data_IF_895110963756
#
_entry.id   IF_895110963756
#
_cell.length_a   1.000
_cell.length_b   1.000
_cell.length_c   1.000
_cell.angle_alpha   90.00
_cell.angle_beta   90.00
_cell.angle_gamma   90.00
#
_symmetry.space_group_name_H-M   'P 1'
#
loop_
_entity.id
_entity.type
_entity.pdbx_description
1 polymer ?
#
# COMPACT_ATOMS: atom_id res chain seq x y z
N UNK A 1 17.34 -9.76 0.18
CA UNK A 1 16.36 -10.23 0.64
C UNK A 1 16.29 -10.64 2.29
N UNK A 2 15.67 -10.73 2.71
CA UNK A 2 14.85 -10.61 4.13
C UNK A 2 13.79 -11.96 4.69
N UNK A 3 14.45 -12.39 5.64
CA UNK A 3 12.89 -13.36 6.13
C UNK A 3 12.38 -13.06 7.24
N UNK A 4 11.23 -12.94 7.17
CA UNK A 4 10.66 -12.12 8.54
C UNK A 4 9.79 -13.38 9.12
N UNK A 5 10.13 -13.54 10.42
CA UNK A 5 9.79 -14.59 11.48
C UNK A 5 8.04 -14.32 11.81
N UNK A 6 7.00 -15.40 11.54
CA UNK A 6 5.76 -14.90 11.70
C UNK A 6 5.42 -16.17 12.64
N UNK A 7 5.07 -15.25 13.97
CA UNK A 7 4.96 -16.08 15.19
C UNK A 7 3.03 -17.13 15.39
N UNK A 8 2.65 -17.18 14.20
CA UNK A 8 1.25 -17.94 13.78
C UNK A 8 1.75 -19.86 13.85
N UNK A 9 2.93 -20.29 13.21
CA UNK A 9 3.29 -21.55 13.00
C UNK A 9 3.31 -20.79 11.36
N UNK A 10 2.59 -20.65 11.18
CA UNK A 10 2.70 -19.87 9.48
C UNK A 10 4.70 -19.87 8.98
N UNK A 11 4.87 -20.13 7.76
CA UNK A 11 6.69 -20.25 6.99
C UNK A 11 6.86 -18.69 7.00
N UNK A 12 8.03 -18.33 7.72
CA UNK A 12 8.63 -16.59 7.42
C UNK A 12 8.56 -16.57 6.30
N UNK A 13 7.93 -15.20 6.10
CA UNK A 13 7.85 -14.65 4.96
C UNK A 13 9.21 -13.90 4.50
N UNK A 14 9.05 -13.78 3.17
CA UNK A 14 10.11 -12.96 2.57
C UNK A 14 10.06 -11.60 2.11
N UNK A 15 10.60 -10.66 2.55
CA UNK A 15 10.75 -9.31 2.44
C UNK A 15 11.71 -8.64 1.62
N UNK A 16 12.02 -7.53 0.17
CA UNK A 16 12.70 -7.30 -0.21
C UNK A 16 12.84 -5.73 0.08
N UNK A 17 14.43 -5.31 0.72
CA UNK A 17 14.62 -3.61 0.58
C UNK A 17 15.13 -3.09 -0.72
N UNK A 18 14.39 -1.94 -1.36
CA UNK A 18 15.07 -1.38 -1.76
C UNK A 18 15.30 0.51 -1.03
N UNK A 19 16.62 0.29 -1.66
CA UNK A 19 17.43 1.59 -0.54
C UNK A 19 17.26 3.12 -1.93
N UNK A 20 17.19 3.83 -1.00
CA UNK A 20 16.89 5.18 -2.22
C UNK A 20 18.38 5.24 -2.56
N UNK A 21 18.14 5.80 -4.02
CA UNK A 21 19.40 6.00 -4.66
C UNK A 21 20.42 6.94 -4.22
N UNK A 22 21.86 6.61 -4.25
CA UNK A 22 22.75 7.97 -3.60
C UNK A 22 22.16 9.29 -4.72
N UNK A 23 21.74 9.47 -5.73
CA UNK A 23 21.90 10.31 -6.56
C UNK A 23 20.53 11.42 -6.29
N UNK A 24 19.34 10.90 -5.34
CA UNK A 24 18.35 11.28 -4.94
C UNK A 24 18.24 12.19 -3.70
N UNK A 25 18.31 13.45 -3.25
CA UNK A 25 17.73 13.54 -1.80
C UNK A 25 17.28 12.70 -0.61
N UNK A 26 17.63 12.00 0.24
CA UNK A 26 17.03 10.97 1.38
C UNK A 26 16.01 11.53 2.13
N UNK A 27 14.93 11.24 1.46
CA UNK A 27 13.34 11.79 1.93
C UNK A 27 13.34 11.57 3.15
N UNK A 28 14.26 10.89 4.19
CA UNK A 28 13.91 9.89 5.42
C UNK A 28 12.23 9.51 6.03
N UNK A 29 11.96 8.60 4.35
CA UNK A 29 10.81 7.82 4.73
C UNK A 29 10.79 6.49 4.29
N UNK A 30 10.25 5.76 4.93
CA UNK A 30 10.17 4.18 4.46
C UNK A 30 8.48 4.07 3.85
N UNK A 31 8.77 3.63 2.65
CA UNK A 31 7.25 2.61 2.17
C UNK A 31 7.55 1.49 2.22
N UNK A 32 6.19 0.65 3.01
CA UNK A 32 6.12 -0.89 2.72
C UNK A 32 5.26 -1.20 1.73
N UNK A 33 5.26 -1.89 0.57
CA UNK A 33 3.70 -1.84 -0.44
C UNK A 33 3.54 -3.46 0.16
N UNK A 34 2.35 -4.00 0.19
CA UNK A 34 2.06 -5.02 0.07
C UNK A 34 1.23 -5.25 -1.29
N UNK A 35 1.27 -6.83 -2.00
CA UNK A 35 0.90 -6.91 -3.12
C UNK A 35 -0.46 -7.16 -2.89
N UNK A 36 -1.27 -7.22 -4.55
CA UNK A 36 -2.50 -7.60 -4.47
C UNK A 36 -2.63 -8.96 -4.25
N UNK A 37 -4.15 -9.71 -4.39
CA UNK A 37 -4.73 -10.72 -4.71
C UNK A 37 -3.73 -11.85 -6.00
N UNK A 38 -3.49 -12.56 -5.58
CA UNK A 38 -2.92 -13.78 -6.83
C UNK A 38 -1.80 -13.18 -7.72
N UNK A 39 -0.91 -12.06 -6.73
CA UNK A 39 0.43 -11.88 -6.90
C UNK A 39 0.85 -11.77 -5.38
N UNK A 40 2.45 -12.02 -6.13
CA UNK A 40 3.57 -11.63 -4.77
C UNK A 40 4.41 -10.52 -4.52
N UNK A 41 5.08 -10.23 -3.83
CA UNK A 41 6.02 -9.22 -3.27
C UNK A 41 7.55 -8.65 -4.63
N UNK A 42 7.41 -9.63 -5.45
CA UNK A 42 8.11 -9.87 -7.14
C UNK A 42 7.57 -9.47 -8.37
N UNK A 43 5.91 -9.83 -7.77
CA UNK A 43 5.57 -8.95 -9.26
C UNK A 43 5.84 -7.31 -10.03
N UNK A 44 5.68 -7.68 -11.21
CA UNK A 44 6.25 -6.60 -11.95
C UNK A 44 6.23 -4.95 -11.08
N UNK A 45 4.85 -4.75 -11.54
CA UNK A 45 4.20 -3.61 -11.22
C UNK A 45 4.75 -3.16 -9.65
N UNK A 46 4.50 -4.09 -8.39
CA UNK A 46 4.83 -3.96 -7.45
C UNK A 46 6.83 -3.22 -7.12
N UNK A 47 7.62 -4.49 -7.82
CA UNK A 47 8.84 -4.39 -8.09
C UNK A 47 9.05 -2.90 -8.80
N UNK A 48 8.39 -2.29 -9.87
CA UNK A 48 8.29 -1.23 -10.62
C UNK A 48 8.01 0.11 -9.67
N UNK A 49 7.35 -0.26 -9.18
CA UNK A 49 6.86 0.94 -7.68
C UNK A 49 7.90 0.81 -6.79
N UNK A 50 8.64 -0.25 -6.04
CA UNK A 50 9.66 -0.03 -5.08
C UNK A 50 10.91 0.83 -6.07
N UNK A 51 11.46 0.53 -6.77
CA UNK A 51 12.47 0.80 -7.40
C UNK A 51 12.32 2.23 -7.89
N UNK A 52 11.25 2.84 -8.65
CA UNK A 52 10.53 4.29 -8.88
C UNK A 52 10.58 4.80 -7.65
N UNK A 53 10.26 4.68 -6.93
CA UNK A 53 10.14 5.16 -5.25
C UNK A 53 12.11 5.31 -4.45
N UNK A 54 12.25 4.29 -4.89
CA UNK A 54 13.91 4.64 -4.65
C UNK A 54 14.61 5.25 -5.33
N UNK A 55 14.21 5.65 -6.55
CA UNK A 55 15.19 6.27 -7.34
C UNK A 55 14.64 7.77 -7.05
N UNK A 56 13.31 8.20 -6.23
CA UNK A 56 12.39 9.50 -5.72
C UNK A 56 13.36 9.39 -4.57
N UNK A 57 14.39 8.77 -4.25
CA UNK A 57 14.77 9.44 -2.45
C UNK A 57 13.62 8.68 -1.03
N UNK A 58 13.34 7.80 -2.01
CA UNK A 58 12.36 6.66 -0.66
C UNK A 58 13.53 5.55 -0.22
N UNK A 59 13.18 4.91 1.01
CA UNK A 59 13.45 3.51 1.09
C UNK A 59 11.85 2.87 0.78
N UNK A 60 12.26 1.27 0.18
CA UNK A 60 10.71 0.81 -0.30
C UNK A 60 11.22 -0.43 0.36
N UNK A 61 10.07 -1.08 0.60
CA UNK A 61 10.08 -2.64 1.32
C UNK A 61 8.50 -3.10 0.31
N UNK A 62 8.67 -4.69 0.01
CA UNK A 62 8.07 -5.34 -0.74
C UNK A 62 8.37 -6.51 -0.09
N UNK A 63 7.23 -7.41 0.38
CA UNK A 63 6.90 -8.84 1.39
C UNK A 63 5.80 -9.62 0.56
N UNK A 64 6.10 -11.36 0.81
CA UNK A 64 5.13 -12.00 0.57
C UNK A 64 3.88 -11.58 1.39
N UNK A 65 2.56 -11.53 1.99
CA UNK A 65 1.95 -12.66 2.44
C UNK A 65 1.90 -14.22 2.64
N UNK A 66 1.71 -14.96 3.66
CA UNK A 66 1.96 -16.48 4.17
C UNK A 66 1.64 -16.88 3.00
N UNK A 67 0.08 -17.09 2.67
CA UNK A 67 -0.24 -17.91 1.15
C UNK A 67 0.81 -17.42 0.15
N UNK A 68 1.22 -16.26 -0.17
CA UNK A 68 2.28 -16.47 -1.20
C UNK A 68 3.23 -17.99 -0.92
N UNK A 69 4.20 -18.14 0.07
CA UNK A 69 5.28 -18.17 0.45
C UNK A 69 4.69 -19.42 0.38
N UNK A 70 3.24 -20.44 0.84
CA UNK A 70 3.03 -21.74 0.83
C UNK A 70 2.62 -21.47 -0.91
N UNK A 71 2.67 -20.94 -1.84
CA UNK A 71 2.04 -21.10 -3.05
C UNK A 71 0.69 -20.92 -3.67
N UNK A 72 -0.06 -20.77 -2.58
CA UNK A 72 -1.73 -20.95 -2.03
C UNK A 72 -2.41 -20.43 -3.36
N UNK A 73 -3.39 -20.51 -3.93
CA UNK A 73 -4.10 -19.69 -4.97
C UNK A 73 -4.95 -18.78 -4.25
N UNK A 74 -5.45 -19.03 -2.94
CA UNK A 74 -6.43 -18.21 -2.20
C UNK A 74 -5.77 -17.51 -1.18
N UNK A 75 -6.05 -15.57 -1.00
CA UNK A 75 -5.60 -15.22 -0.02
C UNK A 75 -5.96 -16.02 2.04
N UNK A 76 -5.10 -15.69 2.54
CA UNK A 76 -5.43 -16.00 4.21
C UNK A 76 -6.72 -15.02 4.10
N UNK A 77 -7.16 -15.30 4.97
CA UNK A 77 -8.26 -14.27 6.07
C UNK A 77 -7.70 -12.95 6.38
N UNK A 78 -8.74 -12.09 6.15
CA UNK A 78 -8.33 -10.60 6.61
C UNK A 78 -7.24 -10.38 7.81
N UNK A 79 -7.56 -11.50 9.04
CA UNK A 79 -6.86 -11.13 10.79
C UNK A 79 -5.39 -11.23 10.31
N UNK A 80 -4.97 -12.66 9.72
CA UNK A 80 -4.10 -12.94 9.50
C UNK A 80 -3.10 -11.99 8.60
N UNK A 81 -3.80 -11.64 7.65
CA UNK A 81 -2.56 -11.05 7.13
C UNK A 81 -2.46 -9.08 6.97
N UNK A 82 -3.22 -9.00 8.21
CA UNK A 82 -3.51 -7.67 9.15
C UNK A 82 -2.04 -8.29 9.94
N UNK A 83 -2.05 -9.10 10.64
CA UNK A 83 -1.06 -9.67 11.60
C UNK A 83 0.02 -10.00 10.78
N UNK A 84 0.23 -10.38 10.05
CA UNK A 84 1.12 -10.32 8.92
C UNK A 84 2.14 -9.10 8.76
N UNK A 85 1.18 -8.08 8.40
CA UNK A 85 1.46 -6.77 8.62
C UNK A 85 2.58 -6.02 9.05
N UNK A 86 1.74 -6.21 10.53
CA UNK A 86 1.80 -5.75 12.09
C UNK A 86 3.48 -6.48 12.22
N UNK A 87 3.59 -7.89 11.99
CA UNK A 87 4.84 -8.38 11.87
C UNK A 87 6.08 -8.13 11.17
N UNK A 88 5.59 -7.70 9.88
CA UNK A 88 6.35 -6.96 8.96
C UNK A 88 7.21 -5.55 10.18
N UNK A 89 6.14 -4.79 9.87
CA UNK A 89 6.44 -3.57 10.71
C UNK A 89 7.56 -3.68 11.76
N UNK A 90 7.04 -4.94 12.96
CA UNK A 90 7.99 -5.03 14.32
C UNK A 90 9.87 -5.53 13.81
N UNK A 91 9.40 -6.51 12.93
CA UNK A 91 10.55 -7.23 12.19
C UNK A 91 11.59 -5.85 11.56
N UNK A 92 11.21 -4.78 11.13
CA UNK A 92 11.59 -3.62 10.44
C UNK A 92 12.15 -3.07 11.42
N UNK A 93 11.20 -2.80 12.38
CA UNK A 93 12.05 -1.43 13.27
C UNK A 93 13.01 -2.51 14.01
N UNK A 94 13.10 -3.72 14.72
CA UNK A 94 14.09 -4.39 15.24
C UNK A 94 15.22 -4.42 14.45
N UNK A 95 14.80 -4.14 13.14
CA UNK A 95 16.18 -4.35 12.37
C UNK A 95 17.12 -2.93 12.05
N UNK A 96 16.39 -2.15 12.98
CA UNK A 96 16.60 -0.61 12.57
C UNK A 96 16.48 0.17 11.08
N UNK A 97 15.62 -1.13 10.71
CA UNK A 97 15.62 -0.26 9.11
C UNK A 97 14.23 0.74 9.19
N UNK A 98 13.41 1.28 10.07
CA UNK A 98 12.79 2.48 10.22
C UNK A 98 13.24 3.32 11.19
N UNK A 99 14.81 3.25 11.94
CA UNK A 99 15.55 4.22 12.76
C UNK A 99 15.55 5.40 12.31
N UNK A 100 14.83 6.25 12.95
CA UNK A 100 14.77 7.85 12.55
C UNK A 100 14.37 8.27 11.03
N UNK A 101 12.93 7.05 10.82
CA UNK A 101 12.33 7.41 9.31
C UNK A 101 10.77 7.36 10.02
N UNK A 102 9.83 8.32 9.08
CA UNK A 102 8.60 7.87 8.62
C UNK A 102 8.43 7.09 8.37
N UNK A 103 7.06 5.63 8.91
CA UNK A 103 6.59 4.77 8.22
C UNK A 103 5.66 5.34 7.24
N UNK A 104 5.13 4.84 5.94
CA UNK A 104 4.31 5.00 5.36
C UNK A 104 3.68 3.08 4.99
N UNK A 105 2.88 2.98 4.96
CA UNK A 105 2.15 1.48 4.78
C UNK A 105 1.30 1.80 4.12
N UNK A 106 1.01 0.68 2.60
CA UNK A 106 0.39 0.76 1.59
C UNK A 106 0.49 -0.83 0.57
N UNK A 107 -0.31 -0.48 -0.24
CA UNK A 107 0.17 -1.71 -1.57
C UNK A 107 -1.22 -1.56 -2.33
N UNK A 108 -1.38 -2.66 -3.84
CA UNK A 108 -1.54 -2.83 -4.64
C UNK A 108 -3.00 -3.46 -4.23
N UNK A 109 -4.00 -3.07 -4.53
CA UNK A 109 -5.29 -3.08 -4.10
C UNK A 109 -5.32 -3.87 -2.55
N UNK A 110 -5.83 -5.69 -2.36
CA UNK A 110 -5.83 -6.39 -1.34
C UNK A 110 -4.82 -5.63 -0.48
N UNK A 111 -3.36 -5.84 -0.60
CA UNK A 111 -2.33 -4.85 -0.19
C UNK A 111 -2.98 -3.77 0.39
N UNK A 112 -3.06 -2.58 -0.28
CA UNK A 112 -3.67 -1.10 0.17
C UNK A 112 -4.74 -1.01 1.22
N UNK A 113 -6.05 -2.47 0.79
CA UNK A 113 -7.09 -2.52 1.75
C UNK A 113 -6.51 -3.28 3.19
N UNK A 114 -5.60 -3.99 3.35
CA UNK A 114 -5.00 -4.76 4.49
C UNK A 114 -4.30 -3.35 5.04
N UNK A 115 -3.50 -2.49 4.45
CA UNK A 115 -2.79 -1.18 5.28
C UNK A 115 -3.45 -0.57 5.41
N UNK A 116 -4.69 -0.03 5.21
CA UNK A 116 -5.83 0.53 5.57
C UNK A 116 -6.77 0.37 6.65
N UNK A 117 -6.52 -0.90 6.91
CA UNK A 117 -7.33 -1.84 8.23
C UNK A 117 -6.14 -1.36 9.26
N UNK A 118 -4.64 -1.75 9.03
CA UNK A 118 -3.54 -2.23 9.94
C UNK A 118 -3.94 -0.60 10.50
N UNK A 119 -3.57 1.10 9.73
CA UNK A 119 -4.03 1.97 10.48
C UNK A 119 -4.97 2.51 11.47
N UNK A 120 -6.15 1.69 10.50
CA UNK A 120 -7.86 1.76 11.20
C UNK A 120 -7.44 1.14 12.95
N UNK A 121 -6.93 -0.15 13.01
CA UNK A 121 -6.74 -0.57 13.82
C UNK A 121 -5.93 0.16 15.18
N UNK A 122 -4.67 0.47 14.34
CA UNK A 122 -3.92 1.14 15.49
C UNK A 122 -4.29 2.53 15.80
N UNK A 123 -5.35 3.40 14.76
CA UNK A 123 -5.65 4.21 15.25
C UNK A 123 -6.99 4.35 16.38
N UNK A 124 -7.54 3.10 16.40
CA UNK A 124 -8.51 2.68 17.06
C UNK A 124 -8.24 1.86 18.64
N UNK A 125 -6.37 2.32 18.46
CA UNK A 125 -6.16 1.46 19.88
C UNK A 125 -6.63 -0.42 19.72
N UNK A 126 -7.21 -0.77 18.72
CA UNK A 126 -7.34 -2.22 19.21
C UNK A 126 -6.32 -3.25 18.53
N UNK A 127 -5.13 -2.98 18.19
CA UNK A 127 -3.99 -2.95 17.75
C UNK A 127 -2.79 -2.00 17.34
N UNK A 128 -1.29 -2.79 18.77
CA UNK A 128 -0.86 -2.28 18.49
C UNK A 128 0.36 -2.58 17.03
N UNK A 129 1.06 -1.57 16.89
CA UNK A 129 2.22 -1.20 15.64
C UNK A 129 3.51 -1.09 16.49
N UNK A 130 4.75 -1.64 15.80
CA UNK A 130 6.03 -1.33 16.58
C UNK A 130 6.48 -0.24 16.12
N UNK A 131 5.65 0.57 15.51
CA UNK A 131 6.43 2.01 14.37
C UNK A 131 5.49 2.86 14.01
N UNK A 132 5.55 3.90 14.69
CA UNK A 132 4.26 5.13 14.06
C UNK A 132 4.04 5.33 12.53
N UNK A 133 2.52 4.94 12.26
CA UNK A 133 2.32 4.85 10.81
C UNK A 133 2.01 6.83 10.56
N UNK A 134 2.78 7.12 9.44
CA UNK A 134 3.08 8.47 9.27
C UNK A 134 1.60 9.10 7.71
N UNK A 135 1.40 7.33 7.14
CA UNK A 135 0.60 7.93 6.10
C UNK A 135 0.42 6.21 5.83
N UNK A 136 -1.23 6.44 5.01
CA UNK A 136 -1.51 5.15 4.02
C UNK A 136 -1.31 4.85 2.48
N UNK A 137 -1.29 4.49 1.70
CA UNK A 137 -1.00 4.47 -0.10
C UNK A 137 -1.90 3.08 -0.35
N UNK A 138 -3.01 3.62 -0.95
CA UNK A 138 -3.39 2.60 -1.74
C UNK A 138 -3.78 2.50 -3.24
N UNK A 139 -3.29 2.05 -3.79
CA UNK A 139 -3.07 1.52 -5.04
C UNK A 139 -4.57 0.57 -5.50
N UNK A 140 -5.41 1.40 -5.91
CA UNK A 140 -6.54 0.94 -6.74
C UNK A 140 -7.20 0.36 -5.71
N UNK A 141 -7.84 0.60 -4.89
CA UNK A 141 -8.83 0.15 -3.63
C UNK A 141 -9.74 -0.40 -3.91
N UNK A 142 -9.76 -1.69 -3.65
CA UNK A 142 -10.83 -2.27 -3.67
C UNK A 142 -12.37 -2.04 -3.03
N UNK A 143 -13.03 -1.46 -3.81
CA UNK A 143 -14.28 -1.00 -2.55
C UNK A 143 -15.47 -1.59 -2.65
N UNK A 144 -15.19 -2.49 -2.94
CA UNK A 144 -16.43 -3.69 -3.70
C UNK A 144 -15.73 -4.59 -4.51
N UNK A 145 -16.34 -6.38 -4.71
CA UNK A 145 -16.36 -6.77 -5.76
C UNK A 145 -16.59 -6.54 -6.84
N UNK A 146 -15.82 -6.80 -7.80
CA UNK A 146 -16.67 -6.60 -9.44
C UNK A 146 -18.02 -7.16 -9.40
N UNK A 147 -19.25 -5.84 -9.70
CA UNK A 147 -20.79 -6.50 -10.32
C UNK A 147 -21.28 -6.55 -8.45
N UNK A 148 -20.44 -5.93 -7.62
CA UNK A 148 -21.37 -6.19 -6.42
C UNK A 148 -21.23 -4.86 -5.40
N UNK A 149 -21.81 -3.79 -5.79
CA UNK A 149 -21.65 -2.73 -5.35
C UNK A 149 -22.02 -3.02 -3.98
N UNK A 150 -23.00 -2.92 -3.54
CA UNK A 150 -23.46 -3.33 -1.90
C UNK A 150 -22.34 -4.23 -0.68
N UNK A 151 -21.86 -4.87 -1.59
CA UNK A 151 -20.59 -5.50 -0.36
C UNK A 151 -18.99 -4.03 -0.41
N UNK A 152 -19.84 -3.27 0.15
CA UNK A 152 -18.74 -2.19 0.69
C UNK A 152 -17.78 -3.09 1.67
N UNK A 153 -16.38 -2.02 1.27
CA UNK A 153 -15.25 -2.74 2.11
C UNK A 153 -14.87 -1.80 3.14
N UNK A 154 -15.43 -0.67 3.98
CA UNK A 154 -14.76 0.63 4.09
C UNK A 154 -15.46 0.58 5.64
N UNK A 155 -15.85 -0.06 6.33
CA UNK A 155 -16.15 -0.30 8.23
C UNK A 155 -15.12 0.58 8.90
N UNK A 156 -14.03 0.02 8.09
CA UNK A 156 -12.47 0.68 9.18
C UNK A 156 -12.02 1.98 9.20
N UNK A 157 -12.95 2.73 8.24
CA UNK A 157 -12.64 3.91 7.82
C UNK A 157 -13.27 4.91 8.35
N UNK A 158 -14.30 4.72 9.65
CA UNK A 158 -14.92 4.66 10.49
C UNK A 158 -13.65 5.44 12.08
N UNK A 159 -12.70 4.54 11.91
CA UNK A 159 -11.44 4.83 12.94
C UNK A 159 -10.28 5.25 12.69
N UNK A 160 -9.89 5.31 11.32
CA UNK A 160 -8.90 5.81 10.52
C UNK A 160 -8.37 6.79 10.89
N UNK A 161 -7.65 7.45 11.21
CA UNK A 161 -7.19 9.02 11.86
C UNK A 161 -5.33 9.43 10.87
N UNK A 162 -5.32 7.85 10.75
CA UNK A 162 -4.33 8.39 9.43
C UNK A 162 -4.03 9.04 8.22
N UNK A 163 -3.41 10.12 7.89
CA UNK A 163 -3.47 10.46 6.34
C UNK A 163 -3.65 9.68 5.57
N UNK A 164 -4.33 9.24 4.16
CA UNK A 164 -4.86 8.32 3.20
C UNK A 164 -4.77 8.90 2.08
N UNK A 165 -3.43 8.33 1.15
CA UNK A 165 -3.57 8.54 -0.37
C UNK A 165 -3.86 7.30 -1.15
N UNK A 166 -5.75 7.64 -2.08
CA UNK A 166 -6.04 6.49 -2.57
C UNK A 166 -5.50 7.30 -3.75
N UNK A 167 -4.59 6.27 -5.13
CA UNK A 167 -5.13 6.04 -6.44
C UNK A 167 -5.72 5.37 -6.96
N UNK A 168 -6.78 5.87 -8.20
CA UNK A 168 -7.77 5.12 -8.49
C UNK A 168 -8.33 4.92 -9.77
N UNK A 169 -7.98 4.36 -10.70
CA UNK A 169 -8.72 4.23 -12.17
C UNK A 169 -10.17 4.44 -11.91
N UNK A 170 -10.47 5.56 -13.19
CA UNK A 170 -11.51 5.97 -13.51
C UNK A 170 -12.57 4.93 -13.90
N UNK A 171 -12.37 4.09 -14.24
CA UNK A 171 -12.56 2.92 -14.88
C UNK A 171 -12.35 1.03 -14.24
N UNK A 172 -11.77 1.73 -12.88
CA UNK A 172 -11.90 0.37 -11.95
C UNK A 172 -13.52 -0.41 -11.32
N UNK A 173 -13.62 -1.09 -12.17
CA UNK A 173 -14.57 -2.49 -11.57
C UNK A 173 -14.79 -2.90 -10.38
N UNK A 174 -13.69 -2.39 -9.59
CA UNK A 174 -13.85 -2.49 -7.79
C UNK A 174 -14.10 -1.33 -6.96
N UNK A 175 -14.51 -0.31 -7.58
CA UNK A 175 -14.89 1.28 -7.30
C UNK A 175 -14.24 2.15 -8.14
N UNK A 176 -15.05 3.00 -8.54
CA UNK A 176 -14.46 4.73 -8.98
C UNK A 176 -14.44 5.47 -7.95
N UNK A 177 -13.36 6.28 -8.32
CA UNK A 177 -13.41 7.75 -7.25
C UNK A 177 -14.60 8.31 -6.75
N UNK A 178 -16.00 8.33 -7.65
CA UNK A 178 -16.55 9.20 -7.10
C UNK A 178 -17.64 7.90 -6.27
N UNK A 179 -17.74 6.70 -6.77
CA UNK A 179 -18.34 5.81 -5.61
C UNK A 179 -17.18 5.79 -4.22
N UNK A 180 -15.93 6.06 -4.34
CA UNK A 180 -14.79 5.81 -3.10
C UNK A 180 -14.95 7.47 -2.10
N UNK A 181 -15.55 8.41 -2.50
CA UNK A 181 -15.41 9.95 -1.96
C UNK A 181 -16.81 9.72 -0.79
N UNK A 182 -17.51 9.23 -0.88
CA UNK A 182 -18.53 9.74 -0.15
C UNK A 182 -18.01 9.03 1.60
N UNK A 183 -17.55 7.67 0.63
CA UNK A 183 -17.16 7.43 2.17
C UNK A 183 -15.87 7.37 3.11
N UNK A 184 -15.10 8.45 1.82
CA UNK A 184 -14.11 8.92 2.56
C UNK A 184 -14.22 10.49 3.03
N UNK A 185 -14.96 10.70 2.59
CA UNK A 185 -16.03 12.15 3.30
C UNK A 185 -15.69 12.44 5.17
N UNK A 186 -15.74 11.78 5.99
CA UNK A 186 -15.92 11.60 7.05
C UNK A 186 -14.09 11.59 7.71
N UNK A 187 -13.12 11.63 6.73
CA UNK A 187 -11.46 11.65 6.68
C UNK A 187 -11.63 13.45 6.78
N UNK A 188 -12.09 13.91 5.86
CA UNK A 188 -11.78 15.22 5.16
C UNK A 188 -10.74 15.52 4.79
N UNK A 189 -9.88 16.45 5.47
CA UNK A 189 -8.56 16.25 4.51
C UNK A 189 -7.57 15.74 4.93
N UNK A 190 -7.72 14.59 5.60
CA UNK A 190 -6.88 13.05 5.93
C UNK A 190 -7.06 11.95 4.45
N UNK A 191 -7.64 12.47 4.01
CA UNK A 191 -8.14 11.21 2.46
C UNK A 191 -7.93 12.36 1.63
N UNK A 192 -6.50 11.92 0.51
CA UNK A 192 -6.43 12.43 -0.96
C UNK A 192 -6.97 11.04 -1.77
N UNK A 193 -7.50 11.55 -2.96
CA UNK A 193 -7.88 10.66 -4.14
C UNK A 193 -7.45 11.18 -5.31
N UNK A 194 -6.54 10.38 -5.87
CA UNK A 194 -5.61 10.73 -6.63
C UNK A 194 -6.26 9.94 -8.29
N UNK A 195 -6.97 10.38 -9.22
CA UNK A 195 -7.61 9.85 -10.17
C UNK A 195 -7.29 9.53 -11.01
N UNK A 196 -6.95 8.31 -11.91
CA UNK A 196 -6.19 7.84 -13.05
C UNK A 196 -7.17 7.81 -14.26
N UNK A 197 -7.26 9.39 -14.87
CA UNK A 197 -8.54 8.93 -16.10
C UNK A 197 -8.27 7.78 -16.90
N UNK A 198 -9.17 7.61 -17.49
CA UNK A 198 -9.77 5.72 -17.59
C UNK A 198 -8.46 4.95 -17.84
N UNK A 199 -8.14 4.91 -16.43
CA UNK A 199 -7.35 3.44 -16.14
C UNK A 199 -8.29 2.62 -14.74
N UNK A 200 -7.94 1.10 -15.25
CA UNK A 200 -9.11 0.11 -14.89
C UNK A 200 -7.69 0.08 -13.28
N UNK A 201 -8.47 -1.50 -13.37
CA UNK A 201 -7.59 -1.74 -11.62
C UNK A 201 -6.30 -2.02 -12.15
N UNK A 202 -5.74 -2.13 -12.97
CA UNK A 202 -4.76 -2.26 -12.70
C UNK A 202 -3.65 -1.12 -13.37
N UNK A 203 -4.32 0.29 -13.30
CA UNK A 203 -4.29 1.30 -14.30
C UNK A 203 -3.77 1.63 -15.78
N UNK A 204 -4.22 0.50 -15.98
CA UNK A 204 -4.02 0.22 -17.59
C UNK A 204 -4.73 0.85 -18.05
N UNK A 205 -4.26 2.46 -19.36
CA UNK A 205 -5.28 3.60 -19.54
C UNK A 205 -5.31 3.19 -21.31
N UNK A 206 -6.79 2.66 -21.46
CA UNK A 206 -7.21 2.72 -23.00
C UNK A 206 -6.72 3.85 -23.91
N UNK A 207 -6.72 3.71 -25.42
CA UNK A 207 -6.21 4.37 -26.07
C UNK A 207 -4.90 5.67 -25.93
N UNK A 208 -4.18 5.42 -25.06
CA UNK A 208 -2.81 5.56 -24.98
C UNK A 208 -1.97 5.05 -26.18
N UNK A 209 -1.28 6.14 -26.65
CA UNK A 209 -0.09 5.55 -27.74
C UNK A 209 0.62 4.45 -26.90
N UNK A 210 1.35 3.63 -28.28
CA UNK A 210 1.94 2.38 -27.71
C UNK A 210 3.41 3.08 -27.07
N UNK A 211 3.51 2.32 -25.98
CA UNK A 211 4.82 2.71 -24.86
C UNK A 211 4.65 4.20 -23.78
N UNK A 212 3.40 3.86 -24.27
CA UNK A 212 3.38 5.41 -23.45
C UNK A 212 2.77 5.04 -22.34
N UNK A 213 2.49 4.11 -21.40
CA UNK A 213 1.78 3.11 -20.29
C UNK A 213 2.56 3.49 -18.98
N UNK A 214 3.76 3.41 -19.20
CA UNK A 214 4.81 3.52 -18.74
C UNK A 214 4.74 4.80 -17.90
N UNK A 215 4.44 6.24 -18.40
CA UNK A 215 3.99 7.25 -18.04
C UNK A 215 3.14 7.33 -17.04
N UNK A 216 1.87 6.60 -16.88
CA UNK A 216 1.61 6.45 -15.85
C UNK A 216 1.37 5.82 -14.75
N UNK A 217 2.60 4.85 -14.71
CA UNK A 217 2.69 4.47 -13.50
C UNK A 217 4.25 5.76 -13.23
N UNK A 218 4.93 6.23 -13.81
CA UNK A 218 5.86 7.74 -13.34
C UNK A 218 4.63 8.34 -12.59
N UNK A 219 3.67 8.98 -13.26
CA UNK A 219 2.79 9.98 -12.57
C UNK A 219 1.87 9.53 -10.98
N UNK A 220 2.02 8.37 -11.12
CA UNK A 220 1.33 7.64 -9.99
C UNK A 220 2.49 7.98 -9.11
N UNK A 221 3.63 7.22 -9.08
CA UNK A 221 5.31 7.66 -8.52
C UNK A 221 5.68 9.19 -8.02
N UNK A 222 5.26 9.82 -8.51
CA UNK A 222 5.20 11.38 -8.70
C UNK A 222 4.71 11.92 -7.47
N UNK A 223 3.21 11.28 -7.46
CA UNK A 223 2.09 11.77 -6.79
C UNK A 223 2.37 11.03 -5.27
N UNK A 224 2.63 9.77 -5.40
CA UNK A 224 3.05 8.87 -4.38
C UNK A 224 4.33 9.62 -3.17
N UNK A 225 5.39 10.15 -4.04
CA UNK A 225 6.32 10.61 -3.75
C UNK A 225 6.05 12.37 -3.33
N UNK A 226 5.31 12.67 -3.29
CA UNK A 226 5.04 14.24 -3.53
C UNK A 226 4.29 14.37 -2.45
N UNK A 227 3.03 13.48 -1.99
CA UNK A 227 2.37 13.37 -1.08
C UNK A 227 3.45 12.68 0.12
N UNK A 228 4.03 11.97 0.24
CA UNK A 228 4.11 11.38 1.27
C UNK A 228 5.99 12.31 1.68
N UNK A 229 6.44 13.06 0.53
CA UNK A 229 7.27 13.71 1.24
C UNK A 229 6.67 15.14 1.98
N UNK A 230 5.69 15.39 1.82
CA UNK A 230 4.69 16.78 2.63
C UNK A 230 4.50 16.34 3.87
N UNK A 231 4.34 14.82 3.94
CA UNK A 231 3.50 14.40 5.65
C UNK A 231 4.54 14.58 6.42
N UNK A 232 3.88 15.44 7.75
CA UNK A 232 4.57 16.34 8.87
C UNK A 232 5.48 14.83 9.64
N UNK A 233 6.66 15.80 10.14
CA UNK A 233 7.69 14.84 11.01
C UNK A 233 6.48 14.62 12.38
N UNK A 234 6.12 13.65 12.67
CA UNK A 234 6.30 13.41 14.15
C UNK A 234 6.67 12.90 15.07
#
# INVERSE_FOLDING_TARGET
MAEIPFPSGEPPVSALRYVAADAAPATGVTIVLAHGAGAGMAHPFLVGCANGLAARGFDAVTFNFPYMERRAKAPNPAPMLEACYRTLIATLADRGWLAGRRLVIGGKSMGGRMATMVAAAADAGTASVAHPIAGVVALGYPLHPPGQPQKLRVAHFATLRTPLLVVQGTRDDFGHPDELAPHLAALGSLATVHPIANGDHSFKVTGLPRGTQGTVVEGILDTVAAWAGALPSR
#
